data_IF_354670386893
#
_entry.id   IF_354670386893
#
_cell.length_a   1.000
_cell.length_b   1.000
_cell.length_c   1.000
_cell.angle_alpha   90.00
_cell.angle_beta   90.00
_cell.angle_gamma   90.00
#
_symmetry.space_group_name_H-M   'P 1'
#
loop_
_entity.id
_entity.type
_entity.pdbx_description
1 polymer ?
#
# COMPACT_ATOMS: atom_id res chain seq x y z
N UNK A 1 15.29 9.60 -11.75
CA UNK A 1 16.37 8.45 -12.65
C UNK A 1 16.09 7.56 -12.13
N UNK A 2 15.73 6.67 -13.10
CA UNK A 2 15.90 4.83 -12.42
C UNK A 2 17.49 4.21 -12.66
N UNK A 3 18.40 4.83 -13.47
CA UNK A 3 19.55 4.57 -14.06
C UNK A 3 20.32 3.76 -13.48
N UNK A 4 20.78 3.80 -11.62
CA UNK A 4 21.19 2.55 -11.42
C UNK A 4 20.68 1.50 -11.09
N UNK A 5 19.17 1.93 -11.28
CA UNK A 5 17.94 0.13 -11.77
C UNK A 5 18.43 -0.64 -12.57
N UNK A 6 18.36 0.09 -13.67
CA UNK A 6 18.78 -0.20 -15.05
C UNK A 6 20.07 -0.73 -15.14
N UNK A 7 21.36 -0.09 -14.36
CA UNK A 7 22.76 -0.56 -14.69
C UNK A 7 22.29 -2.16 -13.70
N UNK A 8 22.33 -2.39 -12.60
CA UNK A 8 21.67 -3.55 -11.81
C UNK A 8 20.70 -4.16 -11.98
N UNK A 9 20.31 -4.73 -13.03
CA UNK A 9 19.16 -5.22 -13.09
C UNK A 9 18.93 -6.57 -12.90
N UNK A 10 20.28 -7.30 -12.91
CA UNK A 10 20.34 -8.55 -12.69
C UNK A 10 20.10 -8.84 -10.93
N UNK A 11 20.19 -8.24 -10.17
CA UNK A 11 20.61 -8.23 -8.96
C UNK A 11 18.90 -7.98 -8.22
N UNK A 12 17.72 -6.93 -9.31
CA UNK A 12 16.33 -6.69 -9.09
C UNK A 12 15.87 -8.01 -8.91
N UNK A 13 15.17 -8.76 -8.11
CA UNK A 13 13.99 -9.83 -7.39
C UNK A 13 12.98 -9.46 -7.19
N UNK A 14 12.39 -8.34 -7.83
CA UNK A 14 10.75 -8.16 -7.71
C UNK A 14 11.07 -6.42 -7.82
N UNK A 15 9.64 -6.13 -7.62
CA UNK A 15 8.86 -4.72 -7.07
C UNK A 15 8.33 -4.89 -6.20
N UNK A 16 7.48 -4.69 -5.04
CA UNK A 16 6.84 -4.63 -4.09
C UNK A 16 6.42 -3.74 -3.55
N UNK A 17 4.55 -3.38 -3.32
CA UNK A 17 4.00 -2.63 -3.67
C UNK A 17 3.26 -2.83 -2.36
N UNK A 18 3.15 -1.24 -1.55
CA UNK A 18 2.32 -1.07 -0.34
C UNK A 18 0.88 -1.22 -0.83
N UNK A 19 0.42 -0.63 -1.65
CA UNK A 19 -0.99 0.16 -2.14
C UNK A 19 -1.05 0.55 -3.17
N UNK A 20 -2.40 0.53 -3.63
CA UNK A 20 -2.35 0.65 -5.18
C UNK A 20 -3.16 2.58 -5.25
N UNK A 21 -2.76 3.12 -4.90
CA UNK A 21 -2.86 4.73 -5.12
C UNK A 21 -1.68 5.06 -6.36
N UNK A 22 -2.13 6.35 -7.13
CA UNK A 22 -1.74 6.61 -8.12
C UNK A 22 -0.32 7.31 -8.22
N UNK A 23 0.27 7.22 -7.16
CA UNK A 23 1.36 8.25 -6.89
C UNK A 23 2.32 6.81 -6.10
N UNK A 24 2.09 5.87 -6.26
CA UNK A 24 2.76 4.97 -5.59
C UNK A 24 2.89 3.64 -7.05
N UNK A 25 1.80 3.17 -7.72
CA UNK A 25 1.92 2.67 -9.24
C UNK A 25 1.50 3.48 -9.97
N UNK A 26 1.44 4.40 -10.36
CA UNK A 26 1.42 5.44 -11.73
C UNK A 26 2.69 5.12 -12.69
N UNK A 27 4.01 4.89 -12.17
CA UNK A 27 5.20 4.89 -12.29
C UNK A 27 5.58 3.28 -12.71
N UNK A 28 4.83 2.69 -12.59
CA UNK A 28 4.98 0.89 -12.78
C UNK A 28 5.37 0.62 -14.22
N UNK A 29 3.95 0.67 -15.24
CA UNK A 29 4.60 0.45 -16.75
C UNK A 29 5.73 1.52 -17.58
N UNK A 30 6.02 2.76 -17.11
CA UNK A 30 7.60 3.53 -17.64
C UNK A 30 8.49 2.70 -16.66
N UNK A 31 8.47 1.89 -15.35
CA UNK A 31 10.43 1.06 -15.24
C UNK A 31 10.42 0.10 -15.55
N UNK A 32 8.89 -1.00 -16.17
CA UNK A 32 8.92 -2.06 -16.58
C UNK A 32 9.32 -1.93 -18.23
N UNK A 33 9.19 -0.59 -18.70
CA UNK A 33 9.54 -0.55 -19.94
C UNK A 33 11.09 -0.85 -20.69
N UNK A 34 11.91 -0.59 -19.50
CA UNK A 34 13.37 -0.73 -18.72
C UNK A 34 13.74 -1.58 -18.07
N UNK A 35 13.00 -2.48 -17.50
CA UNK A 35 13.63 -3.98 -16.16
C UNK A 35 12.43 -4.24 -15.79
N UNK A 36 12.38 -5.49 -16.66
CA UNK A 36 11.00 -6.38 -16.42
C UNK A 36 11.36 -7.48 -15.66
N UNK A 37 10.73 -7.18 -14.06
CA UNK A 37 10.74 -8.12 -12.87
C UNK A 37 9.34 -8.15 -12.95
N UNK A 38 8.90 -9.35 -11.72
CA UNK A 38 7.74 -9.66 -11.15
C UNK A 38 7.43 -8.54 -10.16
N UNK A 39 6.12 -8.24 -9.97
CA UNK A 39 5.56 -7.21 -8.84
C UNK A 39 4.65 -8.14 -8.33
N UNK A 40 4.99 -8.03 -6.94
CA UNK A 40 4.65 -8.70 -5.78
C UNK A 40 3.56 -7.60 -4.71
N UNK A 41 1.97 -7.61 -4.85
CA UNK A 41 1.33 -6.82 -4.34
C UNK A 41 -0.31 -7.57 -3.67
N UNK A 42 -1.20 -6.89 -2.89
CA UNK A 42 -2.11 -7.12 -2.48
C UNK A 42 -3.19 -7.21 -3.30
N UNK A 43 -4.12 -8.11 -3.65
CA UNK A 43 -5.32 -8.25 -4.59
C UNK A 43 -6.36 -7.23 -5.49
N UNK A 44 -6.63 -6.29 -4.52
CA UNK A 44 -6.95 -4.69 -5.12
C UNK A 44 -5.39 -4.04 -5.76
N UNK A 45 -4.50 -3.87 -4.94
CA UNK A 45 -3.10 -3.15 -5.75
C UNK A 45 -2.86 -4.16 -7.29
N UNK A 46 -3.28 -5.16 -7.10
CA UNK A 46 -2.42 -5.75 -8.51
C UNK A 46 -3.64 -5.60 -9.43
N UNK A 47 -4.88 -5.45 -9.27
CA UNK A 47 -5.91 -5.36 -10.32
C UNK A 47 -6.03 -3.91 -10.62
N UNK A 48 -5.71 -3.09 -10.06
CA UNK A 48 -4.96 -1.22 -10.53
C UNK A 48 -4.15 -1.42 -11.44
N UNK A 49 -3.10 -2.44 -10.70
CA UNK A 49 -1.87 -2.68 -11.62
C UNK A 49 -2.40 -3.04 -13.10
N UNK A 50 -2.66 -4.15 -13.20
CA UNK A 50 -3.16 -4.95 -14.34
C UNK A 50 -3.85 -3.83 -15.12
N UNK A 51 -4.75 -2.63 -14.76
CA UNK A 51 -5.32 -1.34 -15.75
C UNK A 51 -4.15 -0.78 -16.50
N UNK A 52 -3.19 -0.50 -15.67
CA UNK A 52 -2.25 0.08 -16.19
C UNK A 52 -1.61 -0.14 -17.39
N UNK A 53 -0.91 -1.38 -17.03
CA UNK A 53 0.05 -2.18 -17.60
C UNK A 53 -1.14 -2.82 -19.40
N UNK A 54 -2.34 -2.91 -18.77
CA UNK A 54 -3.19 -2.97 -20.06
C UNK A 54 -2.96 -1.96 -21.32
N UNK A 55 -3.06 -0.64 -20.64
CA UNK A 55 -3.12 0.58 -21.29
C UNK A 55 -1.98 1.17 -21.89
N UNK A 56 -0.78 0.23 -20.99
CA UNK A 56 0.29 0.40 -21.74
C UNK A 56 1.29 -0.57 -22.82
N UNK A 57 0.22 -1.94 -22.81
CA UNK A 57 0.14 -3.35 -23.48
C UNK A 57 1.57 -4.02 -22.80
N UNK A 58 1.88 -3.85 -21.24
CA UNK A 58 2.50 -4.31 -20.68
C UNK A 58 2.53 -5.77 -20.21
N UNK A 59 0.53 -5.61 -19.76
CA UNK A 59 0.39 -6.66 -18.50
C UNK A 59 1.07 -8.52 -19.76
N UNK A 60 0.65 -8.94 -21.03
CA UNK A 60 1.36 -10.07 -20.87
C UNK A 60 2.51 -10.31 -20.72
N UNK A 61 3.68 -9.73 -20.64
CA UNK A 61 4.98 -9.49 -20.35
C UNK A 61 5.18 -9.33 -18.98
N UNK A 62 4.58 -9.10 -18.37
CA UNK A 62 4.59 -9.04 -16.69
C UNK A 62 3.91 -9.68 -15.74
N UNK A 63 5.12 -10.43 -14.85
CA UNK A 63 4.78 -11.28 -13.94
C UNK A 63 4.30 -10.93 -12.62
N UNK A 64 2.85 -10.53 -12.51
CA UNK A 64 2.28 -10.44 -11.26
C UNK A 64 2.25 -11.66 -10.50
N UNK A 65 2.06 -11.40 -8.71
CA UNK A 65 2.08 -12.11 -7.46
C UNK A 65 0.83 -11.69 -6.96
N UNK A 66 0.19 -11.88 -6.55
CA UNK A 66 -1.07 -11.66 -5.37
C UNK A 66 -0.46 -11.96 -4.41
N UNK A 67 0.01 -11.13 -3.38
CA UNK A 67 0.30 -11.69 -1.72
C UNK A 67 -1.15 -11.68 -0.72
N UNK A 68 -1.01 -11.79 0.48
CA UNK A 68 -2.07 -11.69 1.58
C UNK A 68 -0.84 -10.65 2.67
N UNK A 69 -2.07 -9.92 3.22
CA UNK A 69 -1.19 -9.36 4.65
C UNK A 69 -1.12 -10.68 5.25
N UNK A 70 0.25 -10.68 5.87
CA UNK A 70 0.64 -11.40 6.81
C UNK A 70 1.69 -12.05 6.19
N UNK A 71 1.42 -12.28 5.04
CA UNK A 71 2.46 -13.15 4.07
C UNK A 71 3.83 -12.60 4.07
N UNK A 72 5.31 -13.60 4.32
CA UNK A 72 6.48 -13.09 3.56
C UNK A 72 6.46 -14.31 2.68
N UNK A 73 7.22 -13.20 1.62
CA UNK A 73 8.08 -13.38 0.32
C UNK A 73 9.79 -13.78 0.67
N UNK A 74 9.83 -14.93 0.04
CA UNK A 74 12.02 -15.04 0.23
C UNK A 74 12.03 -14.47 -1.06
N UNK A 75 13.02 -13.55 -1.49
CA UNK A 75 14.20 -13.34 -2.34
C UNK A 75 15.79 -13.68 -2.16
N UNK A 76 15.73 -14.84 -2.02
CA UNK A 76 17.32 -15.40 -1.33
C UNK A 76 17.72 -14.55 0.11
N UNK A 77 18.87 -13.89 0.17
CA UNK A 77 19.03 -13.73 1.32
C UNK A 77 18.52 -12.52 1.66
N UNK A 78 17.20 -11.81 1.72
CA UNK A 78 16.15 -11.03 2.03
C UNK A 78 14.93 -11.69 1.96
N UNK A 79 14.27 -11.37 2.90
CA UNK A 79 12.75 -12.00 3.05
C UNK A 79 11.47 -10.38 3.31
N UNK A 80 10.67 -10.71 2.59
CA UNK A 80 9.61 -9.38 2.36
C UNK A 80 8.74 -9.66 3.55
N UNK A 81 8.11 -9.16 4.49
CA UNK A 81 6.75 -9.37 4.92
C UNK A 81 6.05 -8.51 4.79
N UNK A 82 4.69 -8.61 4.48
CA UNK A 82 3.26 -8.02 4.15
C UNK A 82 2.31 -7.86 5.58
N UNK A 83 2.52 -6.39 6.13
CA UNK A 83 2.29 -6.63 7.68
C UNK A 83 0.72 -5.50 7.42
N UNK A 84 -0.29 -6.31 7.43
CA UNK A 84 -1.67 -5.54 7.55
C UNK A 84 -1.26 -3.90 8.06
N UNK A 85 -2.20 -2.94 6.97
CA UNK A 85 -1.77 -1.05 7.22
C UNK A 85 -3.49 -0.82 6.83
N UNK A 86 -3.67 0.24 7.61
CA UNK A 86 -4.61 1.29 7.38
C UNK A 86 -4.11 2.24 7.03
N UNK A 87 -5.22 2.71 5.61
CA UNK A 87 -5.09 3.76 4.47
C UNK A 87 -6.32 3.92 4.42
N UNK A 88 -6.34 5.08 3.02
CA UNK A 88 -7.79 5.42 2.40
C UNK A 88 -7.67 4.20 1.21
N UNK A 89 -7.41 3.63 1.27
CA UNK A 89 -7.42 2.58 0.19
C UNK A 89 -7.32 1.14 0.91
N UNK A 90 -8.42 0.14 0.64
CA UNK A 90 -8.20 -0.96 0.90
C UNK A 90 -6.90 -1.86 0.56
N UNK A 91 -6.52 -2.70 0.98
CA UNK A 91 -5.83 -4.13 1.20
C UNK A 91 -4.13 -3.06 1.48
N UNK A 92 -4.03 -2.25 1.81
CA UNK A 92 -2.72 -1.75 2.34
C UNK A 92 -1.99 -2.35 3.22
N UNK A 93 -0.41 -2.39 2.99
CA UNK A 93 0.30 -3.09 3.77
C UNK A 93 1.86 -2.48 3.91
N UNK A 94 2.43 -2.35 5.28
CA UNK A 94 3.25 -2.20 5.45
C UNK A 94 4.43 -3.57 5.52
N UNK A 95 5.97 -2.59 4.82
CA UNK A 95 6.55 -3.70 4.43
C UNK A 95 8.33 -4.31 5.55
N UNK A 96 8.18 -5.13 6.00
CA UNK A 96 9.11 -5.53 6.92
C UNK A 96 10.29 -6.43 5.82
N UNK A 97 11.58 -5.75 5.78
CA UNK A 97 12.41 -6.22 4.94
C UNK A 97 13.01 -7.01 6.27
N UNK A 98 13.52 -8.51 5.83
CA UNK A 98 14.58 -8.99 6.83
C UNK A 98 15.47 -9.06 5.96
N UNK A 99 16.50 -9.04 7.00
CA UNK A 99 18.38 -8.77 5.87
C UNK A 99 18.68 -9.25 6.53
N UNK A 100 20.25 -10.29 6.59
CA UNK A 100 21.36 -10.80 7.01
C UNK A 100 21.86 -9.82 8.09
N UNK A 101 21.49 -8.61 8.20
CA UNK A 101 21.95 -7.54 8.89
C UNK A 101 20.91 -6.10 9.80
N UNK A 102 19.87 -7.01 9.65
CA UNK A 102 18.69 -6.42 10.24
C UNK A 102 17.27 -5.84 9.39
N UNK A 103 16.53 -5.76 10.33
CA UNK A 103 15.06 -5.68 9.66
C UNK A 103 15.12 -4.21 9.41
N UNK A 104 14.50 -3.66 8.10
CA UNK A 104 14.02 -2.48 7.51
C UNK A 104 12.88 -2.12 7.87
N UNK A 105 12.01 -1.30 8.47
CA UNK A 105 10.42 -1.49 8.45
C UNK A 105 10.03 -0.06 7.56
N UNK A 106 9.26 -0.67 6.53
CA UNK A 106 8.42 0.34 5.30
C UNK A 106 7.28 0.67 5.63
N UNK A 107 6.93 1.78 6.20
CA UNK A 107 5.58 1.95 6.42
C UNK A 107 4.32 1.97 5.34
N UNK A 108 4.83 2.31 3.77
CA UNK A 108 3.70 2.79 2.77
C UNK A 108 2.96 4.00 4.11
N UNK A 109 2.26 4.54 3.11
CA UNK A 109 0.93 5.58 3.62
C UNK A 109 0.30 4.58 4.71
N UNK A 110 0.11 5.75 5.51
CA UNK A 110 -0.16 4.63 6.94
C UNK A 110 -1.32 5.94 8.35
N UNK A 111 -2.50 5.03 8.26
CA UNK A 111 -3.14 5.86 9.85
C UNK A 111 -3.26 5.08 10.75
N UNK A 112 -3.43 5.41 11.98
CA UNK A 112 -4.01 4.39 13.03
C UNK A 112 -5.21 4.68 12.88
N UNK A 113 -5.79 3.74 12.10
CA UNK A 113 -7.60 3.65 13.01
C UNK A 113 -7.74 2.19 13.52
N UNK A 114 -8.57 3.23 14.96
CA UNK A 114 -9.23 1.79 15.76
C UNK A 114 -10.58 0.77 15.42
N UNK A 115 -11.16 1.71 14.62
CA UNK A 115 -12.51 1.56 14.24
C UNK A 115 -12.44 1.65 12.63
N UNK A 116 -11.98 0.88 11.69
CA UNK A 116 -11.77 0.84 10.06
C UNK A 116 -13.52 0.56 9.67
N UNK A 117 -13.75 0.97 8.85
CA UNK A 117 -14.95 0.82 8.14
C UNK A 117 -15.00 -0.92 7.49
N UNK A 118 -13.86 -1.57 7.04
CA UNK A 118 -13.60 -2.56 6.89
C UNK A 118 -13.53 -4.11 8.32
N UNK A 119 -13.78 -3.17 9.27
CA UNK A 119 -12.89 -3.94 10.99
C UNK A 119 -11.56 -4.60 10.91
N UNK A 120 -11.01 -3.91 10.06
CA UNK A 120 -9.58 -4.48 9.46
C UNK A 120 -8.46 -3.64 10.36
N UNK A 121 -8.77 -3.55 11.57
CA UNK A 121 -7.63 -2.37 12.24
C UNK A 121 -5.75 -3.26 11.53
N UNK A 122 -5.56 -2.32 11.82
CA UNK A 122 -3.73 -2.06 11.72
C UNK A 122 -2.92 -3.13 12.62
N UNK A 123 -2.21 -3.90 11.67
CA UNK A 123 -1.47 -4.63 12.53
C UNK A 123 -0.46 -4.06 13.64
N UNK A 124 -0.69 -3.35 14.96
CA UNK A 124 0.15 -3.02 15.82
C UNK A 124 0.74 -3.65 16.40
N UNK A 125 0.40 -5.39 16.63
CA UNK A 125 0.61 -6.38 17.46
C UNK A 125 1.81 -6.14 16.66
N UNK A 126 1.79 -7.06 15.31
CA UNK A 126 3.06 -7.37 14.63
C UNK A 126 4.01 -6.16 14.98
N UNK A 127 3.82 -4.99 14.80
CA UNK A 127 5.04 -4.27 14.74
C UNK A 127 5.76 -3.67 15.91
N UNK A 128 4.88 -3.51 17.31
CA UNK A 128 5.24 -3.96 18.75
C UNK A 128 6.65 -5.18 18.39
N UNK A 129 6.23 -6.39 17.59
CA UNK A 129 7.23 -7.49 17.76
C UNK A 129 8.52 -7.03 17.43
N UNK A 130 8.06 -6.89 16.34
CA UNK A 130 9.69 -6.47 15.46
C UNK A 130 10.31 -5.16 15.98
N UNK A 131 9.26 -4.30 16.52
CA UNK A 131 10.31 -3.13 17.26
C UNK A 131 11.00 -3.88 18.74
N UNK A 132 10.41 -4.87 19.35
CA UNK A 132 11.15 -5.58 20.79
C UNK A 132 12.33 -6.20 20.26
N UNK A 133 12.27 -6.37 18.83
CA UNK A 133 13.23 -7.84 18.02
C UNK A 133 14.44 -6.38 17.42
N UNK A 134 14.39 -5.13 17.59
CA UNK A 134 14.96 -4.56 16.78
C UNK A 134 15.24 -3.52 15.41
N UNK A 135 14.59 -2.95 15.49
CA UNK A 135 14.73 -2.53 13.52
C UNK A 135 16.11 -1.02 13.45
N UNK A 136 16.85 -1.86 12.35
CA UNK A 136 17.74 -1.32 11.49
C UNK A 136 17.12 0.08 11.49
N UNK A 137 16.17 0.32 10.24
CA UNK A 137 15.75 1.47 10.02
C UNK A 137 14.27 1.73 9.71
N UNK A 138 13.90 2.94 9.94
CA UNK A 138 12.12 3.19 9.68
C UNK A 138 12.02 3.87 8.64
N UNK A 139 11.66 3.54 7.44
CA UNK A 139 10.73 4.41 6.70
C UNK A 139 9.43 4.98 6.72
N UNK A 140 9.03 6.07 7.10
CA UNK A 140 7.88 6.25 7.66
C UNK A 140 7.28 7.42 6.46
N UNK A 141 5.81 7.31 6.42
CA UNK A 141 5.13 8.16 6.38
C UNK A 141 5.48 9.09 6.99
N UNK A 142 5.53 10.16 6.56
CA UNK A 142 5.10 12.08 7.16
C UNK A 142 4.47 12.82 6.45
N UNK A 143 3.50 12.50 5.52
CA UNK A 143 2.56 13.31 5.10
C UNK A 143 1.70 14.33 5.91
N UNK A 144 1.51 14.55 7.36
CA UNK A 144 0.63 15.36 7.57
C UNK A 144 1.40 15.41 9.33
N UNK A 145 2.91 15.15 9.58
CA UNK A 145 3.44 15.31 10.69
C UNK A 145 3.80 16.69 10.84
N UNK A 146 3.20 17.53 10.31
CA UNK A 146 3.17 19.28 10.97
C UNK A 146 2.20 19.20 11.23
N UNK A 147 1.04 18.78 10.68
CA UNK A 147 -0.24 19.07 11.26
C UNK A 147 -0.84 18.55 12.94
N UNK A 148 -1.17 19.78 13.95
CA UNK A 148 -1.56 19.67 15.27
C UNK A 148 -2.98 19.02 14.73
N UNK A 149 -3.16 17.89 16.33
CA UNK A 149 -4.35 17.44 16.33
C UNK A 149 -4.35 15.62 15.98
N UNK A 150 -5.47 15.15 15.31
CA UNK A 150 -5.77 13.95 15.17
C UNK A 150 -6.28 13.81 13.71
N UNK A 151 -6.53 12.82 12.61
CA UNK A 151 -7.56 12.21 12.33
C UNK A 151 -8.74 11.50 12.79
N UNK A 152 -10.07 11.74 12.25
CA UNK A 152 -11.10 11.13 12.81
C UNK A 152 -11.33 9.81 12.65
N UNK A 153 -11.66 9.09 13.20
CA UNK A 153 -12.01 7.43 12.21
C UNK A 153 -12.78 7.22 10.98
N UNK A 154 -12.61 6.60 10.14
CA UNK A 154 -13.47 6.69 8.83
C UNK A 154 -14.82 6.33 9.35
N UNK A 155 -15.16 5.29 10.34
CA UNK A 155 -16.16 5.70 10.54
C UNK A 155 -17.54 6.33 11.42
N UNK A 156 -16.92 7.64 11.50
CA UNK A 156 -17.16 8.66 11.54
C UNK A 156 -17.76 9.46 10.36
N UNK A 157 -17.51 9.18 9.70
CA UNK A 157 -17.90 9.54 8.31
C UNK A 157 -19.54 9.19 7.85
N UNK A 158 -19.92 8.00 8.21
CA UNK A 158 -21.43 7.37 7.96
C UNK A 158 -22.20 8.17 8.45
N UNK A 159 -22.15 8.46 9.86
CA UNK A 159 -22.99 8.64 10.72
C UNK A 159 -23.00 10.40 10.20
N UNK A 160 -22.24 10.87 8.94
CA UNK A 160 -22.34 12.54 8.69
C UNK A 160 -23.46 12.18 7.29
N UNK A 161 -22.48 11.55 6.37
CA UNK A 161 -24.05 10.82 5.74
C UNK A 161 -25.24 10.51 6.16
N UNK A 162 -25.14 9.77 6.81
CA UNK A 162 -26.83 8.73 6.77
C UNK A 162 -27.36 10.40 7.47
N UNK A 163 -26.49 11.21 8.33
CA UNK A 163 -27.80 12.74 8.59
C UNK A 163 -28.02 13.56 7.23
N UNK A 164 -26.80 13.42 6.20
CA UNK A 164 -27.22 14.45 5.27
C UNK A 164 -28.30 14.31 3.95
N UNK A 165 -28.00 12.11 4.04
CA UNK A 165 -28.65 11.55 3.17
C UNK A 165 -30.20 11.43 3.55
N UNK A 166 -30.93 11.47 4.68
CA UNK A 166 -32.24 11.15 5.65
C UNK A 166 -32.56 12.34 5.62
N UNK A 167 -32.48 13.63 5.26
CA UNK A 167 -33.32 14.99 5.51
C UNK A 167 -33.17 15.35 4.01
N UNK A 168 -32.82 14.84 3.09
CA UNK A 168 -32.91 15.52 2.08
C UNK A 168 -33.68 15.00 0.51
N UNK A 169 -34.65 16.06 0.09
CA UNK A 169 -35.64 15.56 -0.54
C UNK A 169 -35.01 15.53 -2.31
N UNK A 170 -34.21 16.19 -2.40
CA UNK A 170 -33.52 16.45 -3.81
C UNK A 170 -31.91 15.74 -3.89
N UNK A 171 -31.75 15.50 -5.09
CA UNK A 171 -30.71 15.00 -5.89
C UNK A 171 -29.85 15.21 -5.00
N UNK A 172 -28.54 14.44 -4.19
CA UNK A 172 -27.34 14.41 -3.80
C UNK A 172 -26.22 13.79 -4.85
N UNK A 173 -24.96 14.74 -5.05
CA UNK A 173 -24.22 14.57 -5.61
C UNK A 173 -22.96 14.50 -4.62
N UNK A 174 -22.40 12.94 -4.89
CA UNK A 174 -20.80 12.94 -4.44
C UNK A 174 -19.96 12.61 -5.49
N UNK A 175 -18.54 13.33 -5.15
CA UNK A 175 -17.58 13.65 -6.04
C UNK A 175 -16.51 12.76 -5.36
N UNK A 176 -15.99 11.80 -5.65
CA UNK A 176 -14.80 11.10 -4.71
C UNK A 176 -13.81 10.46 -5.85
N UNK A 177 -12.51 9.80 -5.29
CA UNK A 177 -11.52 9.82 -6.33
C UNK A 177 -12.47 8.06 -6.21
N UNK A 178 -12.16 6.77 -7.45
CA UNK A 178 -12.07 5.83 -7.48
C UNK A 178 -11.81 4.75 -6.34
N UNK A 179 -10.65 5.09 -6.03
CA UNK A 179 -10.01 4.37 -4.72
C UNK A 179 -10.47 4.60 -3.40
N UNK A 180 -11.99 5.58 -3.60
CA UNK A 180 -12.55 5.81 -2.39
C UNK A 180 -13.76 5.63 -2.24
N UNK A 181 -14.34 4.56 -3.30
CA UNK A 181 -15.50 4.35 -3.38
C UNK A 181 -16.48 3.21 -2.50
N UNK A 182 -15.65 2.52 -1.96
CA UNK A 182 -15.71 1.54 -0.57
C UNK A 182 -15.91 2.45 0.56
N UNK A 183 -15.92 3.72 1.39
CA UNK A 183 -15.89 4.15 1.97
C UNK A 183 -16.98 4.91 2.22
#
# INVERSE_FOLDING_TARGET
>A
DISYLVKNQDKIKGLVITHGHEDHIGAIPYVLKQINVPIYATNLTVELIKNKLEEHNLLRSTKLHVVKQGQTINFGSMQVEFIRSNHSIPDAVMLAIHTPVGTVLHTGDFRVDYTPIDDKVIDLGRIAELGNKGVLALLSDSTNSERKGFTMSESSVGEVFDRLFLNNEKRIVVATFASNVHR
#
